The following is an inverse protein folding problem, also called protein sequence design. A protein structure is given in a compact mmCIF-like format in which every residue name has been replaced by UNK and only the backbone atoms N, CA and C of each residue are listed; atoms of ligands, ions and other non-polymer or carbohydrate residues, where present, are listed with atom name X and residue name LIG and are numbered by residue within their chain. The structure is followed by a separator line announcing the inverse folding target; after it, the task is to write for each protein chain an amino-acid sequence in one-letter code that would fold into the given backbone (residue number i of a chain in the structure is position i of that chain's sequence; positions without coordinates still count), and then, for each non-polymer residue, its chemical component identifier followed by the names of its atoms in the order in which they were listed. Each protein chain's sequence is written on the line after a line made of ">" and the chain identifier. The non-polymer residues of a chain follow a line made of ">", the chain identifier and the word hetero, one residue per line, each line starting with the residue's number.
data_IF_218361975293
#
_entry.id   IF_218361975293
#
_cell.length_a   1.000
_cell.length_b   1.000
_cell.length_c   1.000
_cell.angle_alpha   90.00
_cell.angle_beta   90.00
_cell.angle_gamma   90.00
#
_symmetry.space_group_name_H-M   'P 1'
#
loop_
_entity.id
_entity.type
_entity.pdbx_description
1 polymer ?
#
# COMPACT_ATOMS: atom_id res chain seq x y z
N UNK A 1 18.06 -29.31 21.18
CA UNK A 1 17.13 -29.29 20.30
C UNK A 1 16.48 -27.76 20.54
N UNK A 2 16.26 -27.07 19.41
CA UNK A 2 15.06 -25.88 19.36
C UNK A 2 13.85 -26.28 19.81
N UNK A 3 13.24 -25.85 21.02
CA UNK A 3 12.47 -26.53 21.43
C UNK A 3 10.79 -26.06 20.89
N UNK A 4 10.80 -24.67 20.17
CA UNK A 4 10.23 -24.14 19.58
C UNK A 4 8.99 -24.24 18.42
N UNK A 5 8.31 -23.98 17.72
CA UNK A 5 7.62 -24.09 16.76
C UNK A 5 8.50 -24.22 15.34
N UNK A 6 8.43 -25.49 14.37
CA UNK A 6 9.22 -25.64 13.53
C UNK A 6 8.22 -25.56 12.03
N UNK A 7 8.77 -24.83 10.94
CA UNK A 7 7.74 -24.80 9.82
C UNK A 7 9.06 -24.90 8.97
N UNK A 8 8.33 -26.42 8.05
CA UNK A 8 8.80 -26.59 6.59
C UNK A 8 8.58 -25.91 5.65
N UNK A 9 9.29 -25.50 4.42
CA UNK A 9 8.62 -25.05 3.05
C UNK A 9 8.89 -26.44 1.90
N UNK A 10 8.36 -27.25 1.59
CA UNK A 10 8.37 -28.12 0.11
C UNK A 10 9.16 -27.68 -0.93
N UNK A 11 9.14 -26.18 -0.74
CA UNK A 11 9.75 -25.46 -2.04
C UNK A 11 9.02 -26.01 -3.78
N UNK A 12 8.20 -26.70 -3.39
CA UNK A 12 7.48 -27.16 -4.71
C UNK A 12 6.99 -25.96 -5.89
N UNK A 13 7.05 -25.92 -7.41
CA UNK A 13 6.06 -25.02 -7.94
C UNK A 13 4.80 -24.96 -7.64
N UNK A 14 4.46 -23.32 -7.50
CA UNK A 14 3.50 -22.77 -7.03
C UNK A 14 3.26 -22.93 -5.38
N UNK A 15 4.23 -23.16 -4.79
CA UNK A 15 3.99 -23.18 -3.44
C UNK A 15 3.07 -24.69 -2.73
N UNK A 16 3.15 -25.45 -3.58
CA UNK A 16 2.94 -26.88 -3.42
C UNK A 16 3.14 -27.54 -2.07
N UNK A 17 2.33 -28.50 -1.33
CA UNK A 17 2.29 -28.70 -0.20
C UNK A 17 3.11 -30.22 0.06
N UNK A 18 3.95 -30.74 0.76
CA UNK A 18 4.05 -32.23 1.07
C UNK A 18 3.17 -33.43 0.78
N UNK A 19 3.70 -33.91 -0.14
CA UNK A 19 3.09 -35.29 0.58
C UNK A 19 2.98 -36.16 1.39
N UNK A 20 3.61 -35.65 1.90
CA UNK A 20 4.04 -35.83 3.96
C UNK A 20 4.84 -35.30 4.34
N UNK A 21 4.29 -34.38 5.41
CA UNK A 21 5.13 -33.49 6.41
C UNK A 21 6.26 -34.00 6.59
N UNK A 22 7.43 -33.73 7.26
CA UNK A 22 8.24 -33.73 7.80
C UNK A 22 8.15 -34.05 9.39
N UNK A 23 8.36 -34.75 9.94
CA UNK A 23 8.23 -35.43 11.73
C UNK A 23 8.39 -34.13 12.33
N UNK A 24 7.68 -33.29 12.74
CA UNK A 24 7.81 -32.13 14.10
C UNK A 24 7.72 -31.18 13.34
N UNK A 25 7.60 -31.40 12.10
CA UNK A 25 7.44 -29.75 11.78
C UNK A 25 5.84 -29.31 10.98
N UNK A 26 5.66 -27.99 10.71
CA UNK A 26 4.09 -27.89 10.47
C UNK A 26 4.61 -27.48 8.53
N UNK A 27 3.30 -27.76 7.86
CA UNK A 27 3.67 -27.48 6.32
C UNK A 27 2.97 -25.89 6.51
N UNK A 28 3.89 -24.90 5.58
CA UNK A 28 3.86 -24.00 5.61
C UNK A 28 2.70 -23.70 4.48
N UNK A 29 2.91 -24.62 3.09
CA UNK A 29 1.99 -24.54 2.33
C UNK A 29 0.20 -25.09 2.81
N UNK A 30 0.50 -25.60 4.51
CA UNK A 30 -0.89 -26.31 4.21
C UNK A 30 -1.20 -25.13 5.31
N UNK A 31 -0.37 -24.53 6.33
CA UNK A 31 -0.89 -23.59 7.64
C UNK A 31 -1.20 -22.08 6.91
N UNK A 32 -0.24 -21.32 5.99
CA UNK A 32 -0.28 -20.15 5.62
C UNK A 32 -1.40 -19.49 4.51
N UNK A 33 -1.84 -20.40 3.12
CA UNK A 33 -2.51 -20.13 2.23
C UNK A 33 -3.87 -19.87 3.05
N UNK A 34 -4.73 -20.57 4.47
CA UNK A 34 -5.42 -20.33 5.29
C UNK A 34 -5.89 -19.00 5.83
N UNK A 35 -4.51 -18.50 6.01
CA UNK A 35 -4.53 -17.45 7.06
C UNK A 35 -4.84 -16.49 6.26
N UNK A 36 -5.69 -15.79 6.09
CA UNK A 36 -6.71 -14.25 5.35
C UNK A 36 -5.53 -13.48 5.82
N UNK A 37 -5.45 -12.49 4.93
CA UNK A 37 -4.76 -11.20 5.48
C UNK A 37 -6.05 -10.22 6.68
N UNK A 38 -5.52 -10.43 7.51
CA UNK A 38 -6.51 -10.28 8.64
C UNK A 38 -4.92 -9.19 9.09
N UNK A 39 -5.01 -7.88 8.76
CA UNK A 39 -4.67 -6.41 9.58
C UNK A 39 -5.26 -6.72 11.44
N UNK A 40 -4.32 -6.90 12.44
CA UNK A 40 -4.54 -6.70 13.81
C UNK A 40 -3.21 -5.70 13.96
N UNK A 41 -3.59 -4.76 14.67
CA UNK A 41 -2.24 -4.01 15.08
C UNK A 41 -1.76 -4.24 16.29
N UNK A 42 -0.34 -3.89 16.36
CA UNK A 42 0.75 -5.01 16.92
C UNK A 42 0.24 -4.44 18.98
N UNK A 43 -0.13 -2.66 19.05
CA UNK A 43 -0.39 -2.27 20.06
C UNK A 43 -1.79 -1.41 19.69
N UNK A 44 -2.85 -0.62 20.38
CA UNK A 44 -3.56 0.01 20.55
C UNK A 44 -2.60 1.57 19.96
N UNK A 45 -3.60 2.07 18.99
CA UNK A 45 -3.30 3.48 18.44
C UNK A 45 -3.77 4.45 18.93
N UNK A 46 -3.24 5.44 19.63
CA UNK A 46 -3.93 6.50 19.53
C UNK A 46 -4.18 7.55 18.65
N UNK A 47 -5.12 7.76 18.27
CA UNK A 47 -5.76 8.65 16.83
C UNK A 47 -4.68 10.24 17.43
N UNK A 48 -4.89 10.55 18.08
CA UNK A 48 -4.43 11.83 18.17
C UNK A 48 -2.91 12.09 18.21
N UNK A 49 -2.64 10.81 18.18
CA UNK A 49 -0.99 10.63 18.26
C UNK A 49 -0.34 11.37 16.97
N UNK A 50 0.82 12.09 16.97
CA UNK A 50 1.82 12.29 15.63
C UNK A 50 2.27 10.89 14.80
N UNK A 51 0.89 11.21 13.75
CA UNK A 51 1.18 10.18 12.81
C UNK A 51 1.94 10.56 11.12
N UNK A 52 2.14 12.05 10.47
CA UNK A 52 2.57 12.35 9.71
C UNK A 52 3.29 13.33 9.68
N UNK A 53 4.44 13.70 9.19
CA UNK A 53 5.09 15.14 9.37
C UNK A 53 6.08 15.29 7.93
N UNK A 54 5.51 16.38 7.00
CA UNK A 54 5.56 16.52 6.03
C UNK A 54 6.55 18.06 5.69
N UNK A 55 7.23 17.78 4.86
CA UNK A 55 8.57 19.14 4.77
C UNK A 55 9.42 18.90 5.67
N UNK A 56 10.69 18.70 5.45
CA UNK A 56 11.82 18.39 6.36
C UNK A 56 12.32 19.70 6.49
N UNK A 57 14.05 19.45 7.33
CA UNK A 57 14.66 21.12 7.39
C UNK A 57 14.91 21.39 6.11
N UNK A 58 14.73 22.80 5.86
CA UNK A 58 14.79 23.80 4.51
C UNK A 58 13.37 24.08 3.85
N UNK A 59 12.56 22.96 4.24
CA UNK A 59 10.72 23.51 3.30
C UNK A 59 10.32 24.35 3.90
N UNK A 60 9.95 25.33 2.89
CA UNK A 60 9.21 26.59 3.35
C UNK A 60 7.93 26.40 3.93
N UNK A 61 7.14 25.10 4.17
CA UNK A 61 6.32 24.61 4.80
C UNK A 61 6.14 23.23 5.21
N UNK A 62 5.93 23.62 6.84
CA UNK A 62 5.87 22.19 7.65
C UNK A 62 4.60 21.94 7.96
N UNK A 63 3.88 20.86 7.58
CA UNK A 63 2.39 19.99 7.78
C UNK A 63 2.39 19.21 9.28
N UNK A 64 2.12 18.82 9.53
CA UNK A 64 2.04 17.71 10.80
C UNK A 64 0.42 17.30 11.34
N UNK A 65 0.14 16.08 10.94
CA UNK A 65 -0.90 15.58 11.37
C UNK A 65 -1.01 14.50 12.09
N UNK A 66 -2.23 14.44 13.16
CA UNK A 66 -2.24 13.22 13.42
C UNK A 66 -3.05 11.72 13.12
N UNK A 67 -3.06 10.76 13.27
CA UNK A 67 -3.04 9.38 12.64
C UNK A 67 -4.94 9.91 12.26
N UNK A 68 -5.90 10.23 13.17
CA UNK A 68 -6.76 10.86 12.76
C UNK A 68 -7.20 11.87 11.49
N UNK A 69 -5.81 12.66 12.32
CA UNK A 69 -6.12 13.63 10.60
C UNK A 69 -5.79 13.70 9.31
N UNK A 70 -4.68 12.72 9.30
CA UNK A 70 -4.39 12.32 8.12
C UNK A 70 -5.63 11.37 7.10
N UNK A 71 -5.82 10.48 8.03
CA UNK A 71 -7.37 9.45 7.62
C UNK A 71 -8.55 10.54 7.11
N UNK A 72 -8.62 11.67 8.00
CA UNK A 72 -9.59 12.62 7.70
C UNK A 72 -9.24 13.37 6.52
N UNK A 73 -8.12 14.22 6.60
CA UNK A 73 -7.83 15.19 5.15
C UNK A 73 -7.92 14.23 4.22
N UNK A 74 -7.64 12.76 4.13
CA UNK A 74 -7.49 11.96 3.20
C UNK A 74 -8.42 11.51 1.76
N UNK A 75 -9.59 10.84 3.03
CA UNK A 75 -10.76 11.04 2.71
C UNK A 75 -11.77 12.44 2.23
N UNK A 76 -11.21 13.71 2.63
CA UNK A 76 -11.96 14.59 2.24
C UNK A 76 -11.33 15.11 0.99
N UNK A 77 -9.86 14.67 0.49
CA UNK A 77 -9.22 15.11 -0.80
C UNK A 77 -9.66 14.16 -1.27
N UNK A 78 -9.92 13.02 -1.50
CA UNK A 78 -10.37 11.21 -2.35
C UNK A 78 -12.14 11.86 -2.23
N UNK A 79 -12.72 12.59 -1.90
CA UNK A 79 -14.57 12.66 -2.07
C UNK A 79 -14.01 13.96 -2.93
N UNK A 80 -13.58 15.54 -2.59
CA UNK A 80 -13.11 16.07 -3.82
C UNK A 80 -12.55 15.29 -5.36
N UNK A 81 -11.59 14.77 -5.47
CA UNK A 81 -11.37 13.89 -6.48
C UNK A 81 -12.17 12.91 -7.22
N UNK A 82 -13.69 12.74 -6.62
CA UNK A 82 -14.34 11.78 -6.84
C UNK A 82 -13.78 10.29 -6.78
N UNK A 83 -12.99 10.01 -6.31
CA UNK A 83 -12.43 8.79 -5.72
C UNK A 83 -13.19 7.56 -4.76
N UNK A 84 -13.41 6.51 -5.41
CA UNK A 84 -13.96 5.48 -4.93
C UNK A 84 -13.67 4.06 -4.28
N UNK A 85 -14.51 3.12 -4.24
CA UNK A 85 -13.99 1.25 -4.37
C UNK A 85 -13.72 1.24 -5.79
N UNK A 86 -12.51 0.56 -6.16
CA UNK A 86 -12.08 0.28 -7.23
C UNK A 86 -11.72 1.15 -8.40
N UNK A 87 -11.38 2.47 -8.07
CA UNK A 87 -10.16 3.74 -8.72
C UNK A 87 -9.23 3.15 -8.35
N UNK A 88 -8.16 3.03 -9.62
CA UNK A 88 -6.87 2.79 -9.79
C UNK A 88 -6.02 4.05 -10.34
N UNK A 89 -5.41 5.07 -8.99
CA UNK A 89 -4.75 6.16 -9.64
C UNK A 89 -3.38 5.77 -9.84
N UNK A 90 -2.84 6.11 -10.73
CA UNK A 90 -1.42 6.98 -11.10
C UNK A 90 -1.37 8.39 -11.16
N UNK A 91 0.13 8.61 -10.34
CA UNK A 91 0.27 9.59 -9.98
C UNK A 91 1.55 9.83 -10.42
N UNK A 92 2.09 11.17 -11.12
CA UNK A 92 3.36 11.64 -11.27
C UNK A 92 3.79 12.55 -10.43
N UNK A 93 3.26 13.03 -9.51
CA UNK A 93 3.44 13.97 -8.33
C UNK A 93 4.51 13.56 -7.66
N UNK A 94 5.42 14.23 -6.81
CA UNK A 94 6.66 14.34 -5.40
C UNK A 94 6.03 13.80 -4.55
N UNK A 95 6.55 12.56 -3.43
CA UNK A 95 6.04 12.81 -2.75
C UNK A 95 6.55 13.39 -1.42
N UNK A 96 6.95 14.53 -1.45
CA UNK A 96 7.82 15.55 -0.44
C UNK A 96 6.78 16.65 0.08
N UNK A 97 5.24 16.52 -0.75
CA UNK A 97 4.25 17.36 -0.13
C UNK A 97 2.74 16.81 -0.18
N UNK A 98 2.30 17.22 0.70
CA UNK A 98 1.02 16.48 1.03
C UNK A 98 0.11 16.09 -0.19
N UNK A 99 0.03 17.43 -1.22
CA UNK A 99 -0.72 17.19 -2.53
C UNK A 99 -0.33 15.81 -3.44
N UNK A 100 1.08 15.71 -3.25
CA UNK A 100 1.14 14.28 -3.81
C UNK A 100 1.25 13.19 -3.12
N UNK A 101 1.44 13.13 -1.64
CA UNK A 101 1.32 12.08 -1.08
C UNK A 101 -0.46 11.70 -0.89
N UNK A 102 -1.20 13.33 -0.81
CA UNK A 102 -2.35 12.93 -0.97
C UNK A 102 -3.14 12.01 -2.27
N UNK A 103 -2.59 12.77 -3.42
CA UNK A 103 -3.26 12.20 -4.58
C UNK A 103 -2.44 11.04 -5.34
N UNK A 104 -1.41 10.53 -4.68
CA UNK A 104 -0.91 9.30 -5.48
C UNK A 104 -0.98 8.03 -3.99
N UNK A 105 -1.19 8.14 -2.92
CA UNK A 105 -1.02 7.21 -1.88
C UNK A 105 -2.62 7.56 -0.87
N UNK A 106 -2.72 8.85 0.37
CA UNK A 106 -3.46 8.72 0.72
C UNK A 106 -4.99 8.62 0.36
N UNK A 107 -5.24 9.63 -0.65
CA UNK A 107 -6.98 9.68 -1.01
C UNK A 107 -7.29 8.22 -1.66
N UNK A 108 -6.26 7.69 -2.54
CA UNK A 108 -7.01 6.51 -2.66
C UNK A 108 -7.16 5.35 -2.03
N UNK A 109 -6.46 4.92 -1.34
CA UNK A 109 -6.70 4.04 -0.18
C UNK A 109 -7.41 4.45 0.87
N UNK A 110 -8.07 5.95 1.69
CA UNK A 110 -8.84 6.30 1.81
C UNK A 110 -10.16 5.96 1.55
N UNK A 111 -10.33 6.21 0.38
CA UNK A 111 -11.54 5.69 -0.86
C UNK A 111 -11.64 3.97 -1.14
N UNK A 112 -10.95 3.46 -0.38
CA UNK A 112 -11.20 1.89 -0.84
C UNK A 112 -10.37 1.74 -2.56
N UNK A 113 -9.74 2.54 -2.84
CA UNK A 113 -9.40 2.42 -4.22
C UNK A 113 -7.67 1.76 -4.09
N UNK A 114 -7.45 1.65 -5.50
CA UNK A 114 -6.11 1.13 -5.35
C UNK A 114 -4.64 2.37 -6.29
N UNK A 115 -3.23 1.81 -5.53
CA UNK A 115 -2.29 3.01 -6.49
C UNK A 115 -1.54 2.40 -7.69
N UNK A 116 -0.94 3.25 -8.24
CA UNK A 116 -0.28 2.11 -9.68
C UNK A 116 1.18 3.35 -9.17
N UNK A 117 2.33 2.33 -8.47
CA UNK A 117 3.17 3.45 -8.48
C UNK A 117 4.34 3.14 -9.62
N UNK A 118 4.49 4.46 -10.60
CA UNK A 118 5.49 4.25 -11.52
C UNK A 118 6.70 5.39 -11.30
N UNK A 119 7.80 4.32 -10.92
CA UNK A 119 8.91 5.34 -10.89
C UNK A 119 9.23 5.57 -12.36
N UNK A 120 9.62 6.88 -12.21
CA UNK A 120 10.56 7.82 -13.55
C UNK A 120 9.38 8.12 -14.12
N UNK A 121 7.48 8.16 -13.95
CA UNK A 121 6.61 8.62 -15.00
C UNK A 121 6.56 9.45 -16.05
N UNK A 122 7.75 10.44 -15.44
CA UNK A 122 7.82 11.73 -16.16
C UNK A 122 9.19 11.33 -17.56
N UNK A 123 9.61 10.51 -17.31
CA UNK A 123 10.40 10.12 -18.33
C UNK A 123 9.77 9.18 -19.22
N UNK A 124 8.85 8.79 -19.47
CA UNK A 124 7.96 8.27 -20.75
C UNK A 124 7.53 8.92 -21.23
N UNK A 125 7.58 8.48 -22.93
CA UNK A 125 6.99 9.50 -23.98
C UNK A 125 5.92 8.94 -23.55
N UNK A 126 4.61 9.83 -24.34
CA UNK A 126 3.09 9.83 -24.26
C UNK A 126 2.85 8.65 -24.70
N UNK A 127 2.95 7.94 -25.96
CA UNK A 127 2.88 6.43 -26.02
C UNK A 127 3.06 5.90 -24.97
N UNK A 128 3.99 5.36 -24.65
CA UNK A 128 4.71 4.74 -23.32
C UNK A 128 3.84 5.07 -22.07
N UNK A 129 3.15 6.33 -21.44
CA UNK A 129 2.31 6.47 -20.74
C UNK A 129 0.79 5.95 -21.15
N UNK A 130 0.45 5.88 -22.02
CA UNK A 130 -0.89 5.90 -22.43
C UNK A 130 -0.88 3.84 -22.54
N UNK A 131 0.31 3.14 -22.95
CA UNK A 131 0.28 1.64 -22.91
C UNK A 131 0.38 1.34 -21.25
N UNK A 132 0.94 2.61 -20.30
CA UNK A 132 1.18 2.04 -18.80
C UNK A 132 -0.55 1.99 -18.49
N UNK A 133 -1.09 2.87 -18.41
CA UNK A 133 -2.45 3.50 -18.36
C UNK A 133 -3.55 2.05 -18.65
N UNK A 134 -3.27 2.01 -19.90
CA UNK A 134 -4.02 0.81 -20.09
C UNK A 134 -3.34 -0.66 -19.12
N UNK A 135 -2.19 -1.00 -19.41
CA UNK A 135 -1.89 -2.17 -19.00
C UNK A 135 -2.30 -2.42 -17.50
N UNK A 136 -2.22 -1.05 -16.61
CA UNK A 136 -2.53 -1.13 -15.22
C UNK A 136 -3.60 -1.12 -14.76
N UNK A 137 -4.35 -0.75 -15.91
CA UNK A 137 -6.33 -0.34 -16.23
C UNK A 137 -6.11 1.16 -15.30
N UNK A 138 -5.44 1.76 -15.22
CA UNK A 138 -5.75 3.25 -14.59
C UNK A 138 -7.15 3.92 -14.89
N UNK A 139 -7.62 4.02 -14.10
CA UNK A 139 -8.98 5.07 -13.92
C UNK A 139 -9.23 6.22 -13.67
N UNK A 140 -8.05 6.87 -13.01
CA UNK A 140 -7.66 7.98 -12.45
C UNK A 140 -5.98 8.77 -12.43
N UNK A 141 -6.08 9.93 -13.21
CA UNK A 141 -4.55 10.50 -13.06
C UNK A 141 -4.63 11.63 -12.37
N UNK A 142 -3.06 11.29 -11.41
CA UNK A 142 -2.70 12.71 -10.69
C UNK A 142 -1.15 13.37 -11.43
N UNK A 143 -1.31 13.62 -12.71
CA UNK A 143 0.24 13.75 -13.51
C UNK A 143 0.10 15.05 -13.65
#
# INVERSE_FOLDING_TARGET
>A
ACGGERVALALRPLGGRFPAAPAGFADYAVEVPGQGDRFAPYAPVDPEAPGLVIGGDGSSSRTELTWAGLVGRARADAGVRGLGPGSRVLSGLAYDTWEGLSAGLFAPLAAGGSVVLCRNLGELSAQSLEKRVESERVTDRAV
#
